data_IF_888502174560
#
_entry.id   IF_888502174560
#
_cell.length_a   1.000
_cell.length_b   1.000
_cell.length_c   1.000
_cell.angle_alpha   90.00
_cell.angle_beta   90.00
_cell.angle_gamma   90.00
#
_symmetry.space_group_name_H-M   'P 1'
#
loop_
_entity.id
_entity.type
_entity.pdbx_description
1 polymer ?
#
# COMPACT_ATOMS: atom_id res chain seq x y z
N UNK A 1 -24.42 -56.34 57.90
CA UNK A 1 -23.77 -55.95 56.91
C UNK A 1 -24.35 -55.12 56.49
N UNK A 2 -24.54 -54.02 56.14
CA UNK A 2 -23.10 -52.72 55.17
C UNK A 2 -23.49 -53.41 53.48
N UNK A 3 -24.07 -52.63 52.75
CA UNK A 3 -23.90 -51.26 52.80
C UNK A 3 -25.12 -50.70 51.35
N UNK A 4 -25.57 -49.70 51.67
CA UNK A 4 -25.88 -48.55 50.40
C UNK A 4 -25.50 -48.88 49.13
N UNK A 5 -26.85 -48.49 48.67
CA UNK A 5 -26.85 -47.99 47.21
C UNK A 5 -28.35 -46.87 47.12
N UNK A 6 -28.49 -45.96 47.76
CA UNK A 6 -29.96 -45.06 47.01
C UNK A 6 -29.25 -44.81 45.51
N UNK A 7 -29.77 -45.48 44.74
CA UNK A 7 -30.10 -44.76 43.50
C UNK A 7 -31.45 -44.95 42.85
N UNK A 8 -32.12 -43.86 42.41
CA UNK A 8 -33.36 -43.76 41.35
C UNK A 8 -34.48 -43.59 43.12
N UNK A 9 -34.39 -42.28 43.66
CA UNK A 9 -35.83 -41.79 44.04
C UNK A 9 -36.57 -40.78 43.13
N UNK A 10 -36.10 -40.57 42.02
CA UNK A 10 -36.34 -39.71 41.58
C UNK A 10 -36.53 -40.29 39.48
N UNK A 11 -36.79 -41.37 39.30
CA UNK A 11 -36.98 -41.94 37.72
C UNK A 11 -38.53 -42.13 37.69
N UNK A 12 -39.26 -42.57 38.95
CA UNK A 12 -40.54 -42.85 39.26
C UNK A 12 -41.36 -41.44 39.12
N UNK A 13 -41.06 -40.75 39.99
CA UNK A 13 -42.05 -39.20 39.58
C UNK A 13 -41.69 -39.09 37.86
N UNK A 14 -42.27 -38.52 37.43
CA UNK A 14 -42.52 -38.07 36.24
C UNK A 14 -41.80 -36.26 36.07
N UNK A 15 -40.81 -36.34 36.99
CA UNK A 15 -40.00 -35.12 37.04
C UNK A 15 -38.99 -34.95 36.51
N UNK A 16 -38.55 -34.68 35.31
CA UNK A 16 -37.55 -34.24 34.16
C UNK A 16 -35.94 -33.31 35.39
N UNK A 17 -35.30 -34.09 36.02
CA UNK A 17 -34.51 -33.58 36.33
C UNK A 17 -33.42 -33.68 35.60
N UNK A 18 -33.38 -33.62 34.69
CA UNK A 18 -31.91 -33.08 34.01
C UNK A 18 -32.32 -31.46 33.07
N UNK A 19 -33.90 -31.43 32.41
CA UNK A 19 -34.60 -30.29 31.89
C UNK A 19 -34.27 -29.07 33.21
N UNK A 20 -34.26 -29.73 34.43
CA UNK A 20 -34.58 -28.54 35.49
C UNK A 20 -33.08 -28.08 35.92
N UNK A 21 -31.75 -29.36 35.73
CA UNK A 21 -30.74 -28.86 35.93
C UNK A 21 -30.02 -27.94 34.81
N UNK A 22 -30.16 -28.46 33.25
CA UNK A 22 -29.96 -27.45 31.97
C UNK A 22 -31.06 -26.58 32.49
N UNK A 23 -31.89 -25.87 33.11
CA UNK A 23 -32.50 -24.69 33.23
C UNK A 23 -31.78 -24.11 34.46
N UNK A 24 -31.42 -24.69 35.03
CA UNK A 24 -30.23 -23.59 36.17
C UNK A 24 -29.41 -23.32 35.61
N UNK A 25 -28.25 -24.16 35.05
CA UNK A 25 -26.96 -24.20 34.45
C UNK A 25 -27.86 -22.73 33.17
N UNK A 26 -28.22 -23.15 32.53
CA UNK A 26 -29.08 -21.68 31.53
C UNK A 26 -28.82 -20.47 32.26
N UNK A 27 -29.64 -20.52 33.22
CA UNK A 27 -29.68 -19.14 34.19
C UNK A 27 -28.22 -18.71 34.70
N UNK A 28 -27.47 -19.40 35.28
CA UNK A 28 -26.03 -19.53 35.43
C UNK A 28 -25.26 -18.50 34.49
N UNK A 29 -25.69 -19.24 33.32
CA UNK A 29 -24.87 -18.80 31.95
C UNK A 29 -25.15 -17.61 31.59
N UNK A 30 -26.49 -16.81 31.89
CA UNK A 30 -26.93 -15.82 31.59
C UNK A 30 -26.14 -14.57 32.00
N UNK A 31 -25.50 -14.64 32.94
CA UNK A 31 -24.72 -13.88 33.47
C UNK A 31 -23.03 -13.65 32.41
N UNK A 32 -22.52 -14.79 32.37
CA UNK A 32 -21.60 -14.72 30.86
C UNK A 32 -21.78 -14.51 29.63
N UNK A 33 -23.36 -14.90 29.53
CA UNK A 33 -23.74 -13.97 27.90
C UNK A 33 -23.93 -12.43 28.03
N UNK A 34 -24.15 -12.04 28.99
CA UNK A 34 -23.92 -10.52 29.64
C UNK A 34 -22.57 -9.66 29.10
N UNK A 35 -21.84 -10.35 29.65
CA UNK A 35 -20.23 -10.06 29.70
C UNK A 35 -19.51 -10.26 28.45
N UNK A 36 -20.31 -11.53 27.37
CA UNK A 36 -19.61 -11.60 26.17
C UNK A 36 -20.70 -10.51 25.17
N UNK A 37 -21.38 -10.09 25.32
CA UNK A 37 -22.33 -8.92 24.82
C UNK A 37 -21.58 -7.68 24.94
N UNK A 38 -21.10 -7.71 26.09
CA UNK A 38 -20.40 -6.12 26.44
C UNK A 38 -19.38 -6.32 25.62
N UNK A 39 -18.18 -7.21 25.87
CA UNK A 39 -16.97 -7.59 24.66
C UNK A 39 -17.11 -7.16 23.59
N UNK A 40 -17.93 -7.99 22.69
CA UNK A 40 -18.44 -7.45 21.31
C UNK A 40 -18.88 -5.95 21.18
N UNK A 41 -20.05 -5.74 22.06
CA UNK A 41 -20.03 -4.14 22.34
C UNK A 41 -18.96 -3.10 22.00
N UNK A 42 -17.66 -3.66 23.09
CA UNK A 42 -16.79 -2.66 23.09
C UNK A 42 -15.86 -2.94 21.83
N UNK A 43 -15.47 -4.24 21.51
CA UNK A 43 -14.55 -4.37 20.29
C UNK A 43 -15.24 -3.91 19.40
N UNK A 44 -16.32 -3.99 19.02
CA UNK A 44 -16.98 -3.14 17.66
C UNK A 44 -16.70 -1.56 17.72
N UNK A 45 -17.29 -1.12 19.18
CA UNK A 45 -16.34 0.44 19.15
C UNK A 45 -15.50 1.03 19.24
N UNK A 46 -14.58 -0.35 19.56
CA UNK A 46 -12.81 0.04 19.34
C UNK A 46 -12.28 0.07 17.83
N UNK A 47 -13.19 -1.15 17.15
CA UNK A 47 -12.62 -1.28 15.85
C UNK A 47 -13.24 -0.26 14.92
N UNK A 48 -14.20 0.82 15.11
CA UNK A 48 -14.55 1.60 14.48
C UNK A 48 -13.74 3.14 14.62
N UNK A 49 -13.06 3.29 16.16
CA UNK A 49 -12.90 3.91 16.14
C UNK A 49 -11.10 4.00 15.98
N UNK A 50 -10.87 2.82 15.39
CA UNK A 50 -9.42 2.47 14.75
C UNK A 50 -9.88 3.01 13.78
N UNK A 51 -10.49 2.15 12.80
CA UNK A 51 -10.77 3.09 11.81
C UNK A 51 -11.07 4.34 10.64
N UNK A 52 -12.16 5.28 12.20
CA UNK A 52 -11.48 6.61 12.08
C UNK A 52 -10.10 7.11 11.94
N UNK A 53 -9.64 6.58 13.50
CA UNK A 53 -7.92 6.99 13.58
C UNK A 53 -7.30 6.53 12.30
N UNK A 54 -7.11 5.90 11.16
CA UNK A 54 -6.53 5.52 10.42
C UNK A 54 -7.39 6.20 9.15
N UNK A 55 -8.15 7.03 9.04
CA UNK A 55 -9.06 7.79 8.25
C UNK A 55 -8.17 8.71 8.10
N UNK A 56 -7.97 9.66 9.65
CA UNK A 56 -7.69 10.85 10.23
C UNK A 56 -6.24 10.99 9.71
N UNK A 57 -5.95 10.06 10.09
CA UNK A 57 -4.09 9.77 9.71
C UNK A 57 -3.63 9.73 8.24
N UNK A 58 -4.61 9.07 7.32
CA UNK A 58 -4.72 9.20 5.79
C UNK A 58 -4.98 11.19 5.53
N UNK A 59 -6.13 11.11 5.68
CA UNK A 59 -6.06 12.57 5.31
C UNK A 59 -4.72 13.64 6.17
N UNK A 60 -4.63 13.60 6.82
CA UNK A 60 -3.32 13.99 7.86
C UNK A 60 -2.37 13.62 7.04
N UNK A 61 -1.79 13.20 6.42
CA UNK A 61 -0.88 12.63 5.63
C UNK A 61 -0.97 13.22 3.90
N UNK A 62 -2.21 13.17 3.49
CA UNK A 62 -2.65 13.42 2.04
C UNK A 62 -2.23 15.38 2.51
N UNK A 63 -2.84 15.99 3.62
CA UNK A 63 -2.90 17.33 3.93
C UNK A 63 -1.08 17.77 3.99
N UNK A 64 -0.18 16.80 4.50
CA UNK A 64 0.99 17.41 4.85
C UNK A 64 1.62 17.11 3.49
N UNK A 65 1.19 16.48 2.87
CA UNK A 65 1.74 16.42 1.09
C UNK A 65 1.74 17.57 0.07
N UNK A 66 0.63 18.06 0.56
CA UNK A 66 0.01 19.46 -0.15
C UNK A 66 1.14 20.53 0.90
N UNK A 67 1.92 20.74 1.81
CA UNK A 67 2.09 21.34 2.53
C UNK A 67 3.89 22.43 1.98
N UNK A 68 4.53 21.70 0.96
CA UNK A 68 5.42 22.00 0.25
C UNK A 68 5.39 22.89 -0.78
N UNK A 69 5.85 24.39 -0.38
CA UNK A 69 5.49 25.24 -1.76
C UNK A 69 6.32 24.60 -3.07
N UNK A 70 7.22 23.84 -3.41
CA UNK A 70 7.99 23.71 -4.43
C UNK A 70 7.25 22.44 -5.26
N UNK A 71 6.21 21.75 -4.72
CA UNK A 71 5.26 20.98 -4.91
C UNK A 71 4.53 21.55 -6.26
N UNK A 72 4.63 23.39 -5.76
CA UNK A 72 3.10 24.13 -6.78
C UNK A 72 4.10 24.44 -7.96
N UNK A 73 5.62 24.96 -7.51
CA UNK A 73 6.23 25.53 -8.69
C UNK A 73 6.93 24.74 -9.96
N UNK A 74 6.75 23.20 -9.70
CA UNK A 74 6.86 22.46 -11.24
C UNK A 74 6.85 22.88 -12.57
N UNK A 75 7.91 22.77 -12.78
CA UNK A 75 7.77 23.42 -14.09
C UNK A 75 8.03 22.18 -15.31
N UNK A 76 7.32 21.95 -16.54
CA UNK A 76 6.83 20.82 -17.25
C UNK A 76 7.73 21.64 -19.02
N UNK A 77 8.36 20.87 -19.37
CA UNK A 77 8.98 21.23 -20.53
C UNK A 77 8.13 20.67 -22.04
N UNK A 78 7.56 21.48 -22.53
CA UNK A 78 7.41 21.77 -24.17
C UNK A 78 8.24 22.19 -25.08
N UNK A 79 8.05 21.00 -26.42
CA UNK A 79 8.82 20.87 -27.36
C UNK A 79 8.14 21.35 -28.84
N UNK A 80 8.80 22.19 -29.57
CA UNK A 80 8.40 22.69 -31.16
C UNK A 80 9.27 22.37 -31.73
N UNK A 81 8.84 22.09 -33.10
CA UNK A 81 9.92 22.59 -34.05
C UNK A 81 9.92 23.12 -35.01
N UNK A 82 10.33 23.62 -35.66
CA UNK A 82 10.25 24.13 -37.27
C UNK A 82 10.87 23.87 -37.68
N UNK A 83 9.65 22.79 -38.80
CA UNK A 83 9.84 21.79 -39.69
C UNK A 83 8.77 20.55 -40.04
N UNK A 84 9.12 19.46 -40.90
CA UNK A 84 8.39 18.23 -40.52
C UNK A 84 8.86 17.08 -39.70
N UNK A 85 10.30 17.17 -38.94
CA UNK A 85 10.42 16.13 -38.05
C UNK A 85 9.57 16.98 -36.43
N UNK A 86 9.41 15.50 -35.54
CA UNK A 86 8.82 15.99 -34.31
C UNK A 86 10.23 16.54 -33.41
N UNK A 87 9.57 17.40 -32.88
CA UNK A 87 10.84 18.06 -31.52
C UNK A 87 11.78 16.98 -30.70
N UNK A 88 10.61 15.68 -30.44
CA UNK A 88 11.02 14.84 -29.73
C UNK A 88 11.77 13.86 -30.03
N UNK A 89 12.13 13.81 -31.67
CA UNK A 89 13.03 12.97 -32.59
C UNK A 89 14.47 13.73 -32.31
N UNK A 90 14.24 14.93 -32.20
CA UNK A 90 15.92 16.06 -32.43
C UNK A 90 16.41 15.68 -31.18
N UNK A 91 15.47 16.27 -30.36
CA UNK A 91 16.06 16.45 -28.78
C UNK A 91 15.03 16.07 -28.17
N UNK A 92 15.61 15.47 -26.12
CA UNK A 92 14.84 15.58 -25.43
C UNK A 92 14.93 16.49 -24.53
N UNK A 93 14.52 16.99 -23.55
CA UNK A 93 14.34 17.74 -22.29
C UNK A 93 13.60 17.42 -21.12
N UNK A 94 14.51 17.44 -19.92
CA UNK A 94 14.33 17.06 -18.55
C UNK A 94 14.63 18.57 -17.59
N UNK A 95 13.30 18.42 -16.77
CA UNK A 95 13.27 19.43 -16.17
C UNK A 95 13.53 19.41 -14.49
N UNK A 96 14.70 20.16 -13.70
CA UNK A 96 15.11 20.04 -12.72
C UNK A 96 13.58 20.84 -11.94
N UNK A 97 13.27 20.27 -10.52
CA UNK A 97 12.65 21.31 -9.37
C UNK A 97 13.14 22.74 -9.21
N UNK A 98 14.35 22.74 -9.75
CA UNK A 98 14.92 24.34 -9.20
C UNK A 98 14.87 25.00 -10.94
N UNK A 99 14.53 24.95 -11.61
CA UNK A 99 14.53 25.22 -13.40
C UNK A 99 13.80 26.10 -13.17
N UNK A 100 14.00 27.37 -13.80
CA UNK A 100 13.32 29.13 -13.99
C UNK A 100 12.65 28.75 -15.10
N UNK A 101 11.13 29.32 -15.36
CA UNK A 101 10.04 29.05 -16.15
C UNK A 101 10.34 30.06 -17.04
N UNK A 102 11.14 29.65 -18.36
CA UNK A 102 11.35 30.28 -19.41
C UNK A 102 11.30 29.75 -21.21
N UNK A 103 11.54 30.66 -22.01
CA UNK A 103 11.07 30.01 -23.41
C UNK A 103 12.67 30.23 -23.65
N UNK A 104 13.31 29.09 -24.43
CA UNK A 104 14.71 28.74 -24.91
C UNK A 104 14.51 28.43 -26.64
N UNK A 105 15.06 28.96 -27.46
CA UNK A 105 15.36 28.59 -28.71
C UNK A 105 16.64 27.84 -28.98
N UNK A 106 16.51 27.10 -29.80
CA UNK A 106 17.68 25.91 -30.05
C UNK A 106 17.71 25.29 -31.16
N UNK A 107 19.33 25.78 -32.06
CA UNK A 107 19.30 25.28 -33.45
C UNK A 107 19.96 23.61 -33.22
N UNK A 108 19.91 22.79 -33.45
CA UNK A 108 20.63 21.54 -33.80
C UNK A 108 21.59 21.66 -34.89
N UNK A 109 22.94 21.86 -35.18
CA UNK A 109 23.74 22.03 -36.53
C UNK A 109 23.99 20.49 -36.61
N UNK A 110 24.76 19.54 -35.77
CA UNK A 110 25.26 18.62 -35.91
C UNK A 110 25.38 17.71 -34.50
N UNK A 111 25.47 16.17 -34.35
CA UNK A 111 25.55 15.68 -33.61
C UNK A 111 26.69 15.20 -33.15
N UNK A 112 26.99 15.22 -31.58
CA UNK A 112 28.46 14.62 -31.15
C UNK A 112 29.11 13.58 -31.82
N UNK A 113 29.87 13.22 -32.18
CA UNK A 113 30.70 11.93 -33.14
C UNK A 113 31.71 11.36 -32.03
N UNK A 114 31.50 9.94 -31.76
CA UNK A 114 32.96 9.72 -30.99
C UNK A 114 34.24 9.26 -32.38
N UNK A 115 35.09 9.55 -31.94
CA UNK A 115 36.31 9.30 -32.50
C UNK A 115 36.41 7.51 -32.87
N UNK A 116 36.71 6.86 -34.02
CA UNK A 116 37.03 5.79 -34.20
C UNK A 116 37.89 5.73 -35.26
N UNK A 117 39.36 4.90 -34.68
CA UNK A 117 40.54 4.49 -35.39
C UNK A 117 40.25 3.32 -35.53
N UNK A 118 40.13 3.03 -37.01
CA UNK A 118 40.24 1.18 -37.24
C UNK A 118 41.91 1.52 -38.27
N UNK A 119 42.29 0.17 -37.55
CA UNK A 119 43.84 -0.19 -38.61
C UNK A 119 43.11 -0.21 -39.82
N UNK A 120 44.32 0.58 -40.99
CA UNK A 120 44.55 -0.53 -42.27
C UNK A 120 44.31 -2.00 -42.37
N UNK A 121 43.67 -2.70 -43.59
CA UNK A 121 43.94 -4.21 -43.82
C UNK A 121 45.42 -4.33 -44.24
N UNK A 122 45.77 -5.32 -43.34
CA UNK A 122 47.00 -5.91 -43.81
C UNK A 122 47.01 -7.18 -44.44
N UNK A 123 47.57 -7.33 -45.51
CA UNK A 123 48.06 -8.40 -46.63
C UNK A 123 48.79 -9.76 -46.36
N UNK A 124 49.66 -8.97 -45.06
CA UNK A 124 50.35 -10.36 -44.63
C UNK A 124 50.56 -9.75 -42.91
N UNK A 125 51.18 -10.79 -42.36
CA UNK A 125 51.48 -10.68 -40.65
C UNK A 125 52.62 -9.76 -40.37
N UNK A 126 53.50 -9.87 -41.79
CA UNK A 126 55.09 -8.94 -41.86
C UNK A 126 55.14 -8.02 -43.07
N UNK A 127 54.04 -7.14 -42.58
CA UNK A 127 54.39 -5.52 -43.58
C UNK A 127 54.47 -4.77 -42.70
N UNK A 128 55.10 -3.77 -43.17
CA UNK A 128 55.27 -2.73 -42.32
C UNK A 128 54.40 -2.01 -41.79
N UNK A 129 54.30 -0.93 -40.47
CA UNK A 129 53.56 -0.33 -39.83
C UNK A 129 54.28 0.83 -39.87
N UNK A 130 53.78 1.78 -41.19
CA UNK A 130 55.10 3.00 -41.24
C UNK A 130 55.54 3.90 -40.12
#
# INVERSE_FOLDING_TARGET
>A
MSTSTNLVSGLSSGFDWRSMVDQLIAIDRQRVTIIENDKTRYENQLSEWQSFNTKLLSLKTAAEALTDPEDFAACQSSLSADGDSAAEDLVSVSVSDSAAPGFYSMTVEETAAAQRMLSTSFQSSTEELG
#
